data_IF_342776532324
#
_entry.id   IF_342776532324
#
_cell.length_a   1.000
_cell.length_b   1.000
_cell.length_c   1.000
_cell.angle_alpha   90.00
_cell.angle_beta   90.00
_cell.angle_gamma   90.00
#
_symmetry.space_group_name_H-M   'P 1'
#
loop_
_entity.id
_entity.type
_entity.pdbx_description
1 polymer ?
#
# COMPACT_ATOMS: atom_id res chain seq x y z
N UNK A 1 -62.06 -22.28 48.89
CA UNK A 1 -60.86 -21.18 49.01
C UNK A 1 -60.70 -20.48 50.05
N UNK A 2 -58.69 -21.29 50.53
CA UNK A 2 -58.61 -20.64 51.35
C UNK A 2 -56.91 -19.76 51.06
N UNK A 3 -56.76 -18.51 51.79
CA UNK A 3 -56.13 -17.89 52.35
C UNK A 3 -55.10 -18.76 53.00
N UNK A 4 -53.42 -18.62 51.98
CA UNK A 4 -52.47 -18.40 53.00
C UNK A 4 -51.66 -17.44 51.79
N UNK A 5 -51.05 -16.15 53.49
CA UNK A 5 -50.59 -15.03 53.53
C UNK A 5 -49.33 -15.81 53.70
N UNK A 6 -48.08 -14.99 52.64
CA UNK A 6 -46.92 -15.01 52.41
C UNK A 6 -46.32 -13.81 52.22
N UNK A 7 -45.65 -13.41 53.43
CA UNK A 7 -44.70 -11.72 53.27
C UNK A 7 -43.23 -12.52 53.43
N UNK A 8 -42.59 -12.72 51.70
CA UNK A 8 -40.81 -12.93 51.96
C UNK A 8 -40.47 -11.12 52.46
N UNK A 9 -39.61 -11.42 53.65
CA UNK A 9 -38.37 -10.82 53.93
C UNK A 9 -37.18 -10.16 53.14
N UNK A 10 -37.18 -8.88 52.93
CA UNK A 10 -36.65 -8.34 52.58
C UNK A 10 -34.46 -8.37 53.64
N UNK A 11 -33.84 -9.30 52.84
CA UNK A 11 -32.64 -9.41 52.53
C UNK A 11 -31.89 -8.65 52.85
N UNK A 12 -31.16 -7.92 52.94
CA UNK A 12 -29.91 -6.95 52.59
C UNK A 12 -29.03 -7.59 52.21
N UNK A 13 -28.42 -7.43 50.84
CA UNK A 13 -27.05 -8.13 50.94
C UNK A 13 -26.26 -6.94 49.99
N UNK A 14 -25.74 -6.52 51.06
CA UNK A 14 -24.23 -5.62 50.72
C UNK A 14 -23.78 -5.45 49.42
N UNK A 15 -23.43 -4.08 49.42
CA UNK A 15 -22.97 -3.22 48.78
C UNK A 15 -21.24 -3.70 48.39
N UNK A 16 -21.14 -4.67 47.11
CA UNK A 16 -19.85 -4.65 46.85
C UNK A 16 -18.98 -3.68 45.98
N UNK A 17 -18.79 -2.65 46.95
CA UNK A 17 -17.45 -1.92 46.84
C UNK A 17 -16.06 -2.61 46.48
N UNK A 18 -15.77 -3.36 45.71
CA UNK A 18 -14.63 -3.60 45.44
C UNK A 18 -13.45 -2.54 44.86
N UNK A 19 -13.08 -1.64 45.56
CA UNK A 19 -12.04 -0.70 45.87
C UNK A 19 -10.84 -1.28 45.29
N UNK A 20 -10.27 -2.28 44.41
CA UNK A 20 -8.75 -2.36 44.04
C UNK A 20 -7.72 -1.35 44.64
N UNK A 21 -7.56 -1.62 45.38
CA UNK A 21 -6.34 -1.05 46.14
C UNK A 21 -5.04 -1.58 45.27
N UNK A 22 -4.79 -1.13 44.46
CA UNK A 22 -3.47 -1.69 43.83
C UNK A 22 -2.12 -1.28 44.48
N UNK A 23 -1.73 -1.49 45.35
CA UNK A 23 -0.51 -1.45 46.06
C UNK A 23 0.50 -0.86 44.95
N UNK A 24 1.56 0.39 44.99
CA UNK A 24 2.09 0.81 44.25
C UNK A 24 2.99 0.28 43.39
N UNK A 25 3.72 -1.33 44.52
CA UNK A 25 4.70 -1.82 44.11
C UNK A 25 3.58 -3.33 42.81
N UNK A 26 2.35 -3.25 42.86
CA UNK A 26 1.60 -3.81 42.15
C UNK A 26 1.58 -2.92 40.64
N UNK A 27 1.75 -2.07 40.99
CA UNK A 27 0.95 -0.87 39.63
C UNK A 27 2.29 -1.40 38.52
N UNK A 28 3.94 -1.30 39.32
CA UNK A 28 5.03 -1.06 39.14
C UNK A 28 5.19 -2.35 38.37
N UNK A 29 4.63 -3.66 38.62
CA UNK A 29 4.97 -4.59 38.00
C UNK A 29 4.62 -5.14 37.05
N UNK A 30 3.09 -4.36 36.79
CA UNK A 30 2.27 -4.49 35.40
C UNK A 30 2.58 -3.84 34.60
N UNK A 31 3.24 -2.41 35.09
CA UNK A 31 3.56 -1.88 33.79
C UNK A 31 4.82 -2.19 33.32
N UNK A 32 5.53 -2.80 34.02
CA UNK A 32 7.19 -3.69 33.18
C UNK A 32 6.49 -4.21 32.85
N UNK A 33 5.51 -5.19 33.22
CA UNK A 33 4.66 -6.73 32.43
C UNK A 33 4.84 -6.16 31.01
N UNK A 34 3.79 -5.07 30.74
CA UNK A 34 3.00 -4.41 29.67
C UNK A 34 4.35 -4.07 28.69
N UNK A 35 5.69 -3.16 29.33
CA UNK A 35 6.96 -2.70 28.51
C UNK A 35 7.37 -4.04 28.10
N UNK A 36 7.50 -5.25 28.71
CA UNK A 36 8.37 -6.44 28.41
C UNK A 36 7.75 -6.99 27.28
N UNK A 37 6.15 -7.24 27.60
CA UNK A 37 5.86 -7.78 25.72
C UNK A 37 5.47 -6.64 25.30
N UNK A 38 5.44 -5.57 24.97
CA UNK A 38 5.72 -4.42 23.88
C UNK A 38 6.92 -4.47 23.40
N UNK A 39 8.16 -4.48 23.97
CA UNK A 39 9.69 -4.62 23.53
C UNK A 39 10.16 -5.94 22.69
N UNK A 40 8.94 -7.52 23.34
CA UNK A 40 9.23 -8.37 22.74
C UNK A 40 8.64 -8.72 21.85
N UNK A 41 7.25 -8.16 21.72
CA UNK A 41 6.43 -8.13 20.47
C UNK A 41 7.10 -7.20 19.22
N UNK A 42 7.70 -6.51 19.57
CA UNK A 42 8.33 -5.26 18.72
C UNK A 42 9.54 -6.18 18.27
N UNK A 43 10.34 -6.86 19.22
CA UNK A 43 11.46 -7.91 18.30
C UNK A 43 11.10 -8.92 17.34
N UNK A 44 9.82 -9.52 18.01
CA UNK A 44 9.10 -10.32 17.48
C UNK A 44 8.98 -9.75 15.83
N UNK A 45 8.57 -8.79 15.86
CA UNK A 45 8.09 -7.81 14.61
C UNK A 45 9.11 -7.85 13.57
N UNK A 46 9.87 -7.67 14.02
CA UNK A 46 11.54 -7.15 13.88
C UNK A 46 12.48 -8.70 12.79
N UNK A 47 12.41 -10.00 14.11
CA UNK A 47 12.75 -11.31 13.47
C UNK A 47 11.91 -11.89 12.81
N UNK A 48 10.53 -11.90 12.84
CA UNK A 48 9.52 -12.33 11.80
C UNK A 48 9.24 -11.65 10.33
N UNK A 49 10.17 -10.75 10.21
CA UNK A 49 10.34 -9.59 8.49
C UNK A 49 10.15 -11.32 7.93
N UNK A 50 9.72 -11.46 6.52
CA UNK A 50 10.46 -12.42 5.35
C UNK A 50 11.61 -11.78 4.45
N UNK A 51 12.43 -12.31 5.33
CA UNK A 51 13.87 -12.14 4.43
C UNK A 51 13.91 -12.07 2.90
N UNK A 52 13.30 -10.53 2.59
CA UNK A 52 14.35 -10.13 0.94
C UNK A 52 15.98 -10.30 0.96
N UNK A 53 16.51 -11.24 0.90
CA UNK A 53 18.10 -11.61 0.83
C UNK A 53 18.27 -10.45 -0.05
N UNK A 54 19.27 -9.28 0.49
CA UNK A 54 20.07 -9.11 -0.71
C UNK A 54 21.15 -8.93 0.14
N UNK A 55 22.94 -9.68 -0.12
CA UNK A 55 23.94 -9.05 0.49
C UNK A 55 24.48 -7.78 0.56
N UNK A 56 24.54 -7.21 1.23
CA UNK A 56 25.31 -5.79 0.76
C UNK A 56 25.91 -5.49 2.42
N UNK A 57 27.20 -4.93 2.12
CA UNK A 57 27.84 -4.95 3.68
C UNK A 57 27.44 -3.89 4.56
N UNK A 58 27.41 -3.86 5.55
CA UNK A 58 27.08 -3.39 6.77
C UNK A 58 27.64 -1.78 7.03
N UNK A 59 26.91 -0.69 6.53
CA UNK A 59 27.88 0.46 7.26
C UNK A 59 26.60 0.99 8.07
N UNK A 60 26.36 2.17 9.41
CA UNK A 60 25.27 2.04 10.05
C UNK A 60 24.69 3.56 9.69
N UNK A 61 23.67 3.66 10.02
CA UNK A 61 23.05 4.78 10.03
C UNK A 61 22.70 6.15 9.34
N UNK A 62 22.00 6.17 8.09
CA UNK A 62 21.46 7.42 7.59
C UNK A 62 20.17 6.69 6.67
N UNK A 63 19.15 6.78 7.71
CA UNK A 63 17.93 6.23 7.01
C UNK A 63 17.16 7.46 6.25
N UNK A 64 17.66 8.47 5.95
CA UNK A 64 16.98 9.73 4.60
C UNK A 64 17.42 8.87 2.95
N UNK A 65 18.65 8.58 3.15
CA UNK A 65 19.09 8.08 1.45
C UNK A 65 18.62 7.21 0.61
N UNK A 66 18.46 5.83 1.93
CA UNK A 66 18.22 4.57 1.51
C UNK A 66 16.93 4.60 0.88
N UNK A 67 15.75 5.71 1.32
CA UNK A 67 14.41 5.88 0.29
C UNK A 67 14.75 6.37 -0.73
N UNK A 68 15.54 7.17 -0.88
CA UNK A 68 15.79 7.97 -2.37
C UNK A 68 16.80 6.70 -3.09
N UNK A 69 17.60 5.84 -3.05
CA UNK A 69 18.35 5.57 -3.44
C UNK A 69 17.01 3.98 -4.11
N UNK A 70 15.99 3.73 -3.32
CA UNK A 70 15.49 2.60 -3.68
C UNK A 70 14.64 3.08 -4.68
N UNK A 71 13.99 4.32 -4.95
CA UNK A 71 12.85 5.10 -5.15
C UNK A 71 13.87 5.46 -6.47
N UNK A 72 15.28 5.60 -6.91
CA UNK A 72 15.53 5.67 -8.27
C UNK A 72 15.46 4.07 -8.49
N UNK A 73 16.19 3.03 -7.87
CA UNK A 73 16.50 1.81 -8.22
C UNK A 73 14.68 1.19 -8.73
N UNK A 74 13.88 1.61 -7.99
CA UNK A 74 12.26 0.93 -8.41
C UNK A 74 11.54 2.07 -9.29
N UNK A 75 12.03 2.83 -9.80
CA UNK A 75 11.45 3.95 -11.05
C UNK A 75 12.39 3.06 -12.08
N UNK A 76 13.62 3.07 -12.26
CA UNK A 76 14.08 1.90 -13.43
C UNK A 76 13.71 0.51 -13.46
N UNK A 77 13.00 -0.31 -12.34
CA UNK A 77 12.54 -1.55 -12.31
C UNK A 77 10.89 -1.23 -13.30
N UNK A 78 10.41 -0.15 -12.81
CA UNK A 78 9.10 0.17 -13.47
C UNK A 78 9.03 0.44 -14.33
N UNK A 79 10.19 1.33 -15.03
CA UNK A 79 10.55 1.64 -16.10
C UNK A 79 10.55 0.40 -17.35
N UNK A 80 11.71 -0.63 -16.63
CA UNK A 80 11.58 -2.47 -17.01
C UNK A 80 10.87 -2.69 -17.50
N UNK A 81 9.81 -2.35 -16.31
CA UNK A 81 8.12 -3.72 -15.75
C UNK A 81 7.68 -3.13 -17.13
N UNK A 82 7.39 -1.84 -17.29
CA UNK A 82 6.23 -0.83 -18.48
C UNK A 82 6.76 -1.84 -19.75
N UNK A 83 7.84 -1.78 -19.82
CA UNK A 83 8.46 -2.13 -21.73
C UNK A 83 8.32 -3.54 -21.90
N UNK A 84 7.48 -4.49 -20.61
CA UNK A 84 7.25 -5.85 -20.97
C UNK A 84 5.81 -5.79 -21.34
N UNK A 85 5.51 -4.91 -21.13
CA UNK A 85 3.66 -4.98 -21.17
C UNK A 85 3.52 -4.15 -22.41
N UNK A 86 4.28 -3.00 -22.74
CA UNK A 86 3.76 -1.89 -24.03
C UNK A 86 4.82 -1.63 -24.55
N UNK A 87 4.66 -1.56 -25.94
CA UNK A 87 5.71 -1.01 -26.91
C UNK A 87 4.91 0.59 -27.43
N UNK A 88 5.61 1.91 -27.24
CA UNK A 88 5.47 2.84 -28.15
C UNK A 88 6.00 3.43 -28.96
N UNK A 89 5.74 4.06 -29.94
CA UNK A 89 5.93 3.90 -31.05
C UNK A 89 5.60 5.34 -31.71
N UNK A 90 6.57 6.50 -32.03
CA UNK A 90 5.95 7.96 -31.80
C UNK A 90 6.71 9.03 -32.43
N UNK A 91 6.70 10.28 -32.58
CA UNK A 91 8.11 10.84 -32.86
C UNK A 91 7.54 12.14 -30.87
N UNK A 92 6.86 12.00 -30.22
CA UNK A 92 6.37 12.61 -29.39
C UNK A 92 6.34 13.86 -29.65
N UNK A 93 5.70 14.56 -30.71
CA UNK A 93 5.11 15.96 -30.87
C UNK A 93 4.09 16.36 -30.63
N UNK A 94 3.71 17.78 -30.16
CA UNK A 94 2.31 18.35 -30.03
C UNK A 94 1.21 17.71 -31.21
N UNK A 95 0.24 17.01 -31.28
CA UNK A 95 -1.15 17.31 -32.36
C UNK A 95 -0.30 15.47 -33.24
N UNK A 96 0.78 15.09 -33.06
CA UNK A 96 1.14 13.62 -33.68
C UNK A 96 0.76 12.68 -33.08
N UNK A 97 0.18 11.59 -33.56
CA UNK A 97 -0.42 10.07 -32.39
C UNK A 97 0.86 9.71 -31.96
N UNK A 98 0.69 9.13 -30.70
CA UNK A 98 1.48 8.44 -30.33
C UNK A 98 1.08 6.58 -30.48
N UNK A 99 1.24 5.89 -31.15
CA UNK A 99 1.29 4.26 -31.13
C UNK A 99 1.45 3.74 -29.98
N UNK A 100 0.36 3.17 -29.17
CA UNK A 100 0.55 2.16 -28.32
C UNK A 100 0.21 0.78 -28.46
N UNK A 101 1.29 0.21 -28.14
CA UNK A 101 1.37 -1.76 -28.65
C UNK A 101 1.21 -2.16 -27.42
N UNK A 102 -0.15 -3.04 -26.73
CA UNK A 102 0.22 -3.59 -25.92
C UNK A 102 0.66 -5.22 -26.38
N UNK A 103 1.88 -5.95 -25.63
CA UNK A 103 2.52 -6.72 -26.08
C UNK A 103 1.53 -8.23 -24.96
N UNK A 104 1.17 -7.75 -24.27
CA UNK A 104 0.64 -8.74 -23.30
C UNK A 104 -1.12 -9.16 -23.72
N UNK A 105 -1.98 -10.42 -23.51
CA UNK A 105 -2.84 -10.40 -23.86
C UNK A 105 -4.03 -9.30 -23.47
N UNK A 106 -4.73 -8.90 -23.78
CA UNK A 106 -5.53 -7.58 -23.60
C UNK A 106 -6.63 -8.24 -23.02
N UNK A 107 -7.29 -9.97 -23.20
CA UNK A 107 -8.14 -10.45 -22.51
C UNK A 107 -7.90 -10.86 -21.77
N UNK A 108 -6.37 -11.26 -20.96
CA UNK A 108 -6.17 -12.10 -19.97
C UNK A 108 -6.57 -11.40 -18.23
N UNK A 109 -6.43 -9.95 -18.75
CA UNK A 109 -6.55 -8.90 -17.34
C UNK A 109 -6.88 -7.71 -17.94
N UNK A 110 -7.54 -7.06 -16.95
CA UNK A 110 -8.25 -5.59 -17.49
C UNK A 110 -7.20 -4.19 -16.71
N UNK A 111 -6.28 -3.80 -18.25
CA UNK A 111 -5.66 -2.77 -17.70
C UNK A 111 -6.02 -1.09 -18.12
N UNK A 112 -5.45 -0.26 -17.03
CA UNK A 112 -5.97 0.98 -17.54
C UNK A 112 -4.64 1.56 -17.33
N UNK A 113 -4.61 2.89 -18.22
CA UNK A 113 -3.06 3.33 -18.62
C UNK A 113 -3.58 5.13 -18.51
N UNK A 114 -2.71 5.53 -17.32
CA UNK A 114 -2.74 6.81 -16.59
C UNK A 114 -1.85 7.79 -17.82
N UNK A 115 -2.60 8.89 -18.99
CA UNK A 115 -1.28 9.57 -19.69
C UNK A 115 -0.63 10.15 -19.13
N UNK A 116 -0.72 10.85 -17.93
CA UNK A 116 0.01 11.91 -17.25
C UNK A 116 -0.68 12.98 -17.48
N UNK A 117 -1.51 13.61 -18.34
CA UNK A 117 -2.12 14.92 -18.50
C UNK A 117 -3.95 15.05 -18.10
N UNK A 118 -4.14 14.11 -17.27
CA UNK A 118 -5.24 13.46 -16.65
C UNK A 118 -6.31 12.59 -17.47
N UNK A 119 -5.98 12.25 -18.47
CA UNK A 119 -6.40 11.02 -19.18
C UNK A 119 -6.77 9.59 -18.78
N UNK A 120 -7.22 9.45 -18.48
CA UNK A 120 -7.24 7.51 -18.29
C UNK A 120 -7.81 6.92 -19.79
N UNK A 121 -6.95 5.72 -20.38
CA UNK A 121 -7.47 4.71 -20.98
C UNK A 121 -7.82 3.29 -20.62
N UNK A 122 -8.59 2.48 -21.07
CA UNK A 122 -8.84 1.51 -20.76
C UNK A 122 -7.90 1.12 -22.10
N UNK A 123 -7.50 -0.18 -21.82
CA UNK A 123 -6.67 -1.08 -22.82
C UNK A 123 -7.77 -2.48 -23.05
N UNK A 124 -8.53 -2.00 -23.74
CA UNK A 124 -9.65 -2.77 -24.55
C UNK A 124 -9.40 -3.05 -26.36
N UNK A 125 -7.72 -3.22 -26.84
CA UNK A 125 -7.36 -3.43 -27.79
C UNK A 125 -5.51 -3.39 -28.16
N UNK A 126 -5.01 -4.04 -29.00
CA UNK A 126 -3.71 -4.39 -29.05
C UNK A 126 -3.09 -2.94 -29.39
N UNK A 127 -3.61 -2.05 -30.15
CA UNK A 127 -2.57 -0.86 -30.41
C UNK A 127 -3.72 0.42 -30.35
N UNK A 128 -3.27 1.20 -29.75
CA UNK A 128 -4.07 2.11 -29.49
C UNK A 128 -3.20 3.35 -29.69
N UNK A 129 -4.16 4.72 -30.24
CA UNK A 129 -3.56 5.99 -30.70
C UNK A 129 -3.90 6.92 -29.63
N UNK A 130 -2.97 7.72 -29.42
CA UNK A 130 -3.06 9.13 -28.12
C UNK A 130 -2.44 10.04 -28.90
N UNK A 131 -2.60 11.37 -28.61
CA UNK A 131 -2.20 12.71 -29.10
C UNK A 131 -2.07 13.47 -27.60
N UNK A 132 -1.02 14.11 -27.46
CA UNK A 132 -1.03 15.28 -26.36
C UNK A 132 -1.47 16.62 -27.44
N UNK A 133 -2.01 17.49 -27.03
CA UNK A 133 -2.42 18.67 -27.15
C UNK A 133 -1.60 19.71 -26.58
N UNK A 134 -0.78 19.73 -25.34
CA UNK A 134 0.11 20.63 -24.98
C UNK A 134 1.42 20.33 -25.13
N UNK A 135 2.83 20.71 -25.27
CA UNK A 135 3.97 20.69 -24.88
C UNK A 135 4.32 20.19 -23.62
N UNK A 136 5.33 19.40 -23.03
CA UNK A 136 5.49 18.72 -21.66
C UNK A 136 6.30 17.72 -21.43
N UNK A 137 6.39 17.26 -19.93
CA UNK A 137 6.67 16.41 -20.07
C UNK A 137 5.53 15.18 -18.87
N UNK A 138 4.98 14.12 -19.71
CA UNK A 138 4.12 13.70 -18.74
C UNK A 138 4.72 11.90 -18.58
N UNK A 139 4.35 12.11 -17.59
CA UNK A 139 4.59 10.36 -16.84
C UNK A 139 2.86 9.64 -16.92
N UNK A 140 3.39 8.44 -18.18
CA UNK A 140 2.66 7.39 -18.08
C UNK A 140 3.02 6.16 -17.18
N UNK A 141 1.42 5.72 -17.03
CA UNK A 141 1.20 5.22 -15.39
C UNK A 141 0.63 3.86 -16.36
N UNK A 142 0.71 2.26 -16.68
CA UNK A 142 -0.01 1.62 -16.47
C UNK A 142 -0.29 0.74 -15.15
N UNK A 143 -1.39 0.93 -14.85
CA UNK A 143 -2.17 -0.23 -14.05
C UNK A 143 -3.22 -1.34 -14.12
N UNK A 144 -2.83 -2.51 -13.33
CA UNK A 144 -3.92 -3.54 -13.47
C UNK A 144 -4.93 -3.97 -12.62
N UNK A 145 -5.87 -3.79 -12.99
CA UNK A 145 -7.56 -3.92 -12.15
C UNK A 145 -7.12 -5.52 -11.72
N UNK A 146 -6.62 -5.82 -10.92
CA UNK A 146 -6.68 -7.28 -9.77
C UNK A 146 -8.13 -6.97 -8.94
N UNK A 147 -9.10 -7.54 -8.72
CA UNK A 147 -9.96 -8.00 -7.37
C UNK A 147 -10.59 -6.63 -7.27
N UNK A 148 -10.62 -5.54 -8.34
CA UNK A 148 -11.30 -4.28 -8.16
C UNK A 148 -10.73 -3.37 -7.60
N UNK A 149 -8.98 -3.53 -7.41
CA UNK A 149 -7.47 -2.71 -7.35
C UNK A 149 -7.00 -2.57 -8.25
N UNK A 150 -6.61 -1.40 -8.43
CA UNK A 150 -5.67 -0.56 -9.02
C UNK A 150 -4.06 -0.77 -8.58
N UNK A 151 -3.20 -2.05 -9.50
CA UNK A 151 -1.99 -2.60 -9.17
C UNK A 151 -1.09 -1.40 -10.18
N UNK A 152 -0.13 -0.87 -9.85
CA UNK A 152 0.98 -0.27 -11.12
C UNK A 152 1.65 -1.64 -11.15
N UNK A 153 1.90 -1.54 -12.86
CA UNK A 153 2.68 -2.01 -13.29
C UNK A 153 4.23 -1.62 -13.82
N UNK A 154 4.34 -0.54 -14.37
CA UNK A 154 5.15 0.30 -14.72
C UNK A 154 4.73 1.28 -15.27
N UNK A 155 6.08 2.76 -14.97
CA UNK A 155 5.69 3.98 -15.39
C UNK A 155 6.32 4.24 -16.97
N UNK A 156 6.39 5.42 -17.76
CA UNK A 156 7.13 5.91 -18.76
C UNK A 156 7.04 7.36 -19.05
N UNK A 157 7.99 7.99 -18.53
CA UNK A 157 8.34 9.52 -19.31
C UNK A 157 8.44 10.02 -20.58
N UNK A 158 7.49 10.27 -21.03
CA UNK A 158 7.29 10.81 -22.42
C UNK A 158 7.28 12.56 -22.55
N UNK A 159 8.31 12.79 -23.17
CA UNK A 159 8.68 14.20 -23.68
C UNK A 159 7.88 14.49 -24.65
N UNK A 160 7.14 15.43 -24.87
CA UNK A 160 5.78 15.68 -25.95
C UNK A 160 6.94 17.77 -25.93
N UNK A 161 7.65 17.61 -27.36
CA UNK A 161 8.07 19.04 -28.21
C UNK A 161 7.20 19.64 -28.67
N UNK A 162 7.04 20.84 -29.26
CA UNK A 162 6.21 21.55 -30.11
C UNK A 162 6.75 20.91 -31.50
#
# INVERSE_FOLDING_TARGET
MRIEHYTPSFSAKKQIQGIFHVSKKAESMVLSFLAVIGIAGTIFLITNRPSYQNPGPSLPEYGAVSSFLSNLEAENQLSSDFNKYIKMSGKGKVGEAVIITFLADEKASRYVMDMGDGVRLVVTQKDLFYTYEKPGKYTIELKEIQRGILHLRGTKTVKVKE
#
